data_IF_874857626322
#
_entry.id   IF_874857626322
#
_cell.length_a   1.000
_cell.length_b   1.000
_cell.length_c   1.000
_cell.angle_alpha   90.00
_cell.angle_beta   90.00
_cell.angle_gamma   90.00
#
_symmetry.space_group_name_H-M   'P 1'
#
loop_
_entity.id
_entity.type
_entity.pdbx_description
1 polymer ?
#
# COMPACT_ATOMS: atom_id res chain seq x y z
N UNK A 1 34.65 -23.58 -12.47
CA UNK A 1 34.07 -22.20 -12.19
C UNK A 1 34.71 -21.47 -11.26
N UNK A 2 34.57 -20.28 -11.83
CA UNK A 2 34.85 -19.10 -11.50
C UNK A 2 34.24 -19.14 -9.56
N UNK A 3 35.59 -18.51 -8.03
CA UNK A 3 34.62 -18.13 -7.31
C UNK A 3 33.57 -16.90 -7.39
N UNK A 4 32.34 -17.16 -6.85
CA UNK A 4 32.02 -16.35 -6.79
C UNK A 4 32.84 -14.94 -5.83
N UNK A 5 33.12 -13.72 -6.26
CA UNK A 5 33.42 -12.97 -5.48
C UNK A 5 32.47 -12.14 -5.14
N UNK A 6 32.27 -11.48 -3.31
CA UNK A 6 31.26 -10.85 -2.61
C UNK A 6 32.10 -9.58 -2.47
N UNK A 7 31.65 -8.26 -3.35
CA UNK A 7 31.64 -7.57 -3.31
C UNK A 7 31.57 -6.73 -1.76
N UNK A 8 32.35 -5.59 -1.01
CA UNK A 8 32.36 -5.29 -0.03
C UNK A 8 30.56 -4.82 0.42
N UNK A 9 30.11 -3.88 -0.70
CA UNK A 9 28.85 -3.38 -0.56
C UNK A 9 28.03 -4.69 -0.58
N UNK A 10 28.11 -5.63 -1.58
CA UNK A 10 27.15 -6.86 -1.55
C UNK A 10 27.04 -7.13 0.41
N UNK A 11 28.28 -7.52 0.64
CA UNK A 11 28.36 -8.01 1.96
C UNK A 11 27.93 -7.39 2.77
N UNK A 12 28.07 -5.86 2.84
CA UNK A 12 27.22 -4.91 4.16
C UNK A 12 25.65 -5.17 3.89
N UNK A 13 25.26 -5.37 2.78
CA UNK A 13 23.95 -5.95 2.20
C UNK A 13 23.15 -7.11 3.11
N UNK A 14 24.38 -7.82 2.91
CA UNK A 14 24.00 -9.64 3.32
C UNK A 14 24.04 -9.02 5.13
N UNK A 15 24.59 -9.06 5.48
CA UNK A 15 24.85 -8.41 6.53
C UNK A 15 24.09 -7.71 7.46
N UNK A 16 23.11 -6.86 6.77
CA UNK A 16 21.79 -6.22 7.11
C UNK A 16 20.82 -6.82 7.22
N UNK A 17 20.58 -7.81 6.26
CA UNK A 17 19.67 -8.92 5.48
C UNK A 17 20.16 -9.87 6.82
N UNK A 18 21.09 -10.61 7.11
CA UNK A 18 21.43 -11.41 8.55
C UNK A 18 20.78 -10.59 9.89
N UNK A 19 20.82 -9.62 9.79
CA UNK A 19 19.98 -9.03 11.26
C UNK A 19 19.13 -8.99 11.40
N UNK A 20 18.34 -8.38 10.28
CA UNK A 20 16.77 -8.72 10.19
C UNK A 20 16.07 -10.01 10.11
N UNK A 21 17.14 -10.49 9.26
CA UNK A 21 16.39 -12.45 9.41
C UNK A 21 16.14 -12.88 11.50
N UNK A 22 17.13 -12.45 11.72
CA UNK A 22 17.38 -13.01 12.98
C UNK A 22 16.02 -11.85 14.08
N UNK A 23 15.89 -10.71 13.55
CA UNK A 23 14.78 -10.09 14.27
C UNK A 23 13.44 -10.63 13.76
N UNK A 24 13.19 -11.62 13.11
CA UNK A 24 12.12 -11.47 12.45
C UNK A 24 11.70 -13.77 12.46
N UNK A 25 10.39 -14.04 12.08
CA UNK A 25 10.16 -15.37 12.06
C UNK A 25 10.90 -16.06 11.07
N UNK A 26 11.64 -15.62 10.23
CA UNK A 26 12.55 -16.03 9.06
C UNK A 26 13.42 -16.84 9.47
N UNK A 27 13.61 -18.20 9.06
CA UNK A 27 14.45 -19.51 8.83
C UNK A 27 15.14 -19.50 8.20
N UNK A 28 14.43 -19.48 6.75
CA UNK A 28 16.37 -19.02 5.72
C UNK A 28 15.16 -18.40 4.49
N UNK A 29 16.79 -17.98 3.44
CA UNK A 29 16.36 -17.54 2.68
C UNK A 29 16.97 -18.10 1.55
N UNK A 30 15.89 -18.17 0.23
CA UNK A 30 16.56 -19.08 -1.11
C UNK A 30 16.57 -17.70 -1.89
N UNK A 31 17.69 -17.98 -2.84
CA UNK A 31 18.00 -17.29 -4.12
C UNK A 31 18.02 -17.95 -4.69
N UNK A 32 16.99 -17.90 -5.73
CA UNK A 32 17.70 -18.39 -7.06
C UNK A 32 18.01 -17.53 -8.32
N UNK A 33 17.99 -17.96 -9.44
CA UNK A 33 18.48 -17.09 -10.64
C UNK A 33 16.91 -16.14 -11.12
N UNK A 34 15.83 -16.32 -10.33
CA UNK A 34 14.41 -15.93 -10.77
C UNK A 34 13.50 -15.45 -9.43
N UNK A 35 13.93 -15.80 -7.96
CA UNK A 35 13.30 -15.52 -6.89
C UNK A 35 14.04 -15.76 -6.11
N UNK A 36 13.32 -14.36 -5.36
CA UNK A 36 14.09 -14.48 -3.30
C UNK A 36 12.76 -14.87 -2.53
N UNK A 37 12.69 -15.62 -2.36
CA UNK A 37 11.97 -16.30 -0.83
C UNK A 37 12.01 -16.35 0.42
N UNK A 38 11.51 -15.65 1.35
CA UNK A 38 11.85 -16.46 2.47
C UNK A 38 10.98 -17.23 3.08
N UNK A 39 11.13 -18.01 3.85
CA UNK A 39 10.42 -19.42 4.54
C UNK A 39 10.55 -19.06 5.84
N UNK A 40 9.45 -19.44 6.89
CA UNK A 40 9.64 -19.74 7.95
C UNK A 40 10.10 -21.49 8.38
N UNK A 41 9.97 -21.84 9.57
CA UNK A 41 10.41 -23.39 10.07
C UNK A 41 9.78 -24.24 9.17
N UNK A 42 8.33 -24.16 8.68
CA UNK A 42 7.79 -24.86 7.99
C UNK A 42 8.05 -25.67 6.68
N UNK A 43 8.77 -24.47 5.96
CA UNK A 43 9.15 -23.78 4.33
C UNK A 43 8.02 -23.07 3.58
N UNK A 44 6.70 -22.88 4.88
CA UNK A 44 5.61 -21.64 4.39
C UNK A 44 6.73 -20.04 3.76
N UNK A 45 6.24 -19.67 2.21
CA UNK A 45 6.53 -18.12 1.89
C UNK A 45 6.06 -17.37 3.54
N UNK A 46 7.54 -16.76 3.94
CA UNK A 46 7.24 -15.61 4.76
C UNK A 46 7.04 -14.28 3.81
N UNK A 47 5.80 -13.24 3.97
CA UNK A 47 5.52 -12.39 3.55
C UNK A 47 6.34 -10.93 4.04
N UNK A 48 7.46 -10.54 3.00
CA UNK A 48 8.77 -9.50 3.49
C UNK A 48 7.79 -8.22 3.22
N UNK A 49 7.62 -7.08 3.73
CA UNK A 49 7.55 -6.00 3.22
C UNK A 49 9.05 -5.42 2.95
N UNK A 50 9.33 -5.17 2.08
CA UNK A 50 11.20 -4.78 1.63
C UNK A 50 10.31 -3.18 1.30
N UNK A 51 9.95 -2.30 2.38
CA UNK A 51 9.55 -1.20 2.29
C UNK A 51 11.15 -0.58 2.75
N UNK A 52 11.50 0.52 1.83
CA UNK A 52 13.01 0.90 2.57
C UNK A 52 12.35 1.98 3.70
N UNK A 53 13.53 1.77 4.55
CA UNK A 53 13.13 2.86 5.82
C UNK A 53 13.00 3.73 5.35
N UNK A 54 11.60 4.42 5.16
CA UNK A 54 10.91 5.64 5.26
C UNK A 54 11.55 6.68 6.58
N UNK A 55 11.98 7.50 6.61
CA UNK A 55 12.37 8.38 7.75
C UNK A 55 11.97 9.80 7.62
N UNK A 56 11.61 10.67 8.53
CA UNK A 56 10.53 11.94 8.37
C UNK A 56 11.59 12.61 7.33
N UNK A 57 12.73 13.04 7.53
CA UNK A 57 13.49 13.80 6.16
C UNK A 57 13.61 13.15 4.96
N UNK A 58 13.20 12.18 4.92
CA UNK A 58 13.15 11.16 3.09
C UNK A 58 11.40 11.53 2.77
N UNK A 59 10.72 11.63 3.69
CA UNK A 59 9.39 11.95 3.33
C UNK A 59 9.19 13.30 2.84
N UNK A 60 9.53 14.52 3.52
CA UNK A 60 9.39 15.98 3.66
C UNK A 60 10.15 16.37 2.25
N UNK A 61 11.55 15.50 1.99
CA UNK A 61 11.71 15.13 0.26
C UNK A 61 11.22 15.07 -0.87
N UNK A 62 10.30 14.66 -0.44
CA UNK A 62 9.93 13.38 -1.88
C UNK A 62 8.03 14.36 -1.45
N UNK A 63 7.44 15.07 -0.29
CA UNK A 63 6.38 15.37 -0.41
C UNK A 63 6.28 16.12 -1.88
N UNK A 64 6.50 16.56 -2.64
CA UNK A 64 6.66 17.61 -3.87
C UNK A 64 6.13 16.45 -5.12
N UNK A 65 6.64 14.80 -5.31
CA UNK A 65 6.22 14.30 -5.94
C UNK A 65 4.79 13.26 -5.54
N UNK A 66 4.34 13.20 -4.31
CA UNK A 66 2.94 13.08 -3.79
C UNK A 66 2.43 14.21 -4.33
N UNK A 67 2.70 15.04 -3.61
CA UNK A 67 1.32 16.30 -4.42
C UNK A 67 1.57 16.09 -5.70
N UNK A 68 2.83 16.05 -6.53
CA UNK A 68 2.28 15.88 -7.94
C UNK A 68 1.27 14.60 -8.40
N UNK A 69 1.46 13.27 -7.80
CA UNK A 69 0.60 12.51 -8.26
C UNK A 69 -0.92 13.03 -7.61
N UNK A 70 -1.38 13.93 -7.21
CA UNK A 70 -2.63 14.38 -6.50
C UNK A 70 -3.32 15.52 -7.59
N UNK A 71 -2.11 16.44 -7.88
CA UNK A 71 -2.69 16.93 -9.04
C UNK A 71 -2.61 16.50 -10.51
N UNK A 72 -2.29 15.30 -11.14
CA UNK A 72 -2.89 14.72 -12.23
C UNK A 72 -4.22 14.18 -12.24
N UNK A 73 -4.18 14.50 -13.32
CA UNK A 73 -5.63 14.14 -14.03
C UNK A 73 -6.13 12.66 -14.50
N UNK A 74 -6.75 12.41 -13.55
CA UNK A 74 -7.35 10.76 -13.70
C UNK A 74 -8.11 10.56 -15.36
N UNK A 75 -8.32 9.52 -15.62
CA UNK A 75 -9.29 9.27 -16.55
C UNK A 75 -10.26 8.83 -15.98
N UNK A 76 -11.59 9.26 -15.75
CA UNK A 76 -12.67 8.96 -15.51
C UNK A 76 -13.29 8.22 -16.00
N UNK A 77 -12.98 7.59 -17.28
CA UNK A 77 -14.06 6.14 -18.24
C UNK A 77 -12.70 5.17 -17.63
N UNK A 78 -11.79 5.04 -16.84
CA UNK A 78 -11.23 4.29 -16.46
C UNK A 78 -11.74 3.33 -14.99
N UNK A 79 -11.62 2.32 -14.85
CA UNK A 79 -12.74 1.10 -13.35
C UNK A 79 -11.41 1.00 -12.95
N UNK A 80 -11.75 1.12 -11.94
CA UNK A 80 -11.23 0.09 -10.95
C UNK A 80 -10.88 -1.41 -11.01
N UNK A 81 -10.33 -2.53 -10.51
CA UNK A 81 -10.62 -3.64 -10.55
C UNK A 81 -11.94 -4.22 -9.69
N UNK A 82 -12.37 -5.17 -10.68
CA UNK A 82 -13.76 -5.26 -9.83
C UNK A 82 -13.34 -6.46 -8.65
N UNK A 83 -13.94 -6.23 -7.78
CA UNK A 83 -14.14 -7.26 -6.32
C UNK A 83 -14.80 -8.14 -6.98
N UNK A 84 -14.28 -9.22 -6.77
CA UNK A 84 -14.92 -10.78 -6.77
C UNK A 84 -15.73 -10.91 -5.60
N UNK A 85 -16.67 -11.85 -5.57
CA UNK A 85 -17.65 -11.91 -4.48
C UNK A 85 -19.29 -11.11 -5.10
N UNK A 86 -19.98 -12.18 -4.56
CA UNK A 86 -21.89 -11.63 -4.52
C UNK A 86 -22.37 -10.98 -3.07
N UNK A 87 -21.40 -11.25 -2.12
CA UNK A 87 -21.48 -10.88 -0.34
C UNK A 87 -20.51 -9.97 0.00
N UNK A 88 -21.01 -9.53 0.84
CA UNK A 88 -20.24 -8.51 1.52
C UNK A 88 -19.16 -9.28 2.28
N UNK A 89 -19.18 -10.21 3.10
CA UNK A 89 -18.32 -10.95 3.74
C UNK A 89 -17.26 -11.90 2.14
N UNK A 90 -17.86 -12.27 0.72
CA UNK A 90 -16.64 -12.68 0.48
C UNK A 90 -15.82 -11.57 -0.60
N UNK A 91 -16.52 -10.39 -0.56
CA UNK A 91 -15.78 -9.57 -1.21
C UNK A 91 -14.27 -8.45 0.20
N UNK A 92 -14.99 -8.74 1.11
CA UNK A 92 -13.92 -8.95 2.18
C UNK A 92 -12.98 -9.44 2.62
N UNK A 93 -13.16 -10.94 2.04
CA UNK A 93 -12.81 -12.13 2.24
C UNK A 93 -11.29 -11.95 1.06
N UNK A 94 -12.00 -11.74 -0.18
CA UNK A 94 -11.27 -11.26 -1.22
C UNK A 94 -10.16 -10.40 -1.32
N UNK A 95 -10.86 -9.65 -1.04
CA UNK A 95 -10.03 -8.32 -0.62
C UNK A 95 -8.71 -7.96 0.38
N UNK A 96 -8.92 -8.77 1.77
CA UNK A 96 -8.01 -9.27 2.85
C UNK A 96 -6.59 -10.18 2.13
N UNK A 97 -6.81 -11.36 1.65
CA UNK A 97 -6.48 -12.00 0.97
C UNK A 97 -5.47 -11.07 -0.25
N UNK A 98 -6.13 -10.82 -0.95
CA UNK A 98 -5.82 -9.81 -2.07
C UNK A 98 -3.88 -9.01 -1.53
N UNK A 99 -4.60 -8.39 -0.84
CA UNK A 99 -3.55 -7.42 0.14
C UNK A 99 -2.45 -8.11 0.69
N UNK A 100 -2.81 -9.09 1.26
CA UNK A 100 -1.93 -9.97 1.97
C UNK A 100 -0.75 -10.80 0.99
N UNK A 101 -1.24 -10.36 -0.37
CA UNK A 101 -0.53 -11.27 -1.50
C UNK A 101 0.76 -10.36 -1.47
N UNK A 102 1.90 -11.14 -1.58
CA UNK A 102 3.07 -10.28 -1.98
C UNK A 102 3.69 -9.86 -3.36
N UNK A 103 2.90 -10.04 -4.45
CA UNK A 103 2.56 -10.06 -5.73
C UNK A 103 1.86 -8.64 -6.55
N UNK A 104 1.33 -7.99 -5.95
CA UNK A 104 0.60 -6.93 -6.11
C UNK A 104 1.70 -5.47 -6.69
N UNK A 105 1.75 -5.24 -8.06
CA UNK A 105 2.30 -3.93 -8.18
C UNK A 105 1.29 -2.94 -7.01
N UNK A 106 2.45 -1.66 -7.41
CA UNK A 106 1.49 -0.57 -6.48
C UNK A 106 0.45 -0.27 -6.75
N UNK A 107 -0.11 0.13 -8.02
CA UNK A 107 -1.26 1.11 -8.38
C UNK A 107 -2.32 -0.38 -7.69
N UNK A 108 -2.44 -1.65 -8.16
CA UNK A 108 -3.22 -2.61 -7.43
C UNK A 108 -3.37 -2.94 -6.14
N UNK A 109 -2.43 -2.66 -5.19
CA UNK A 109 -2.51 -2.65 -4.21
C UNK A 109 -3.19 -1.78 -3.20
N UNK A 110 -2.71 -0.33 -3.92
CA UNK A 110 -3.61 0.80 -3.50
C UNK A 110 -5.45 0.81 -4.13
N UNK A 111 -5.55 0.16 -5.26
CA UNK A 111 -6.86 0.06 -5.28
C UNK A 111 -7.50 -0.87 -4.60
N UNK A 112 -6.50 -2.12 -4.06
CA UNK A 112 -7.40 -3.24 -3.00
C UNK A 112 -7.74 -2.36 -1.43
N UNK A 113 -6.77 -1.61 -1.38
CA UNK A 113 -6.90 -0.49 0.10
C UNK A 113 -8.12 0.26 -0.06
N UNK A 114 -8.11 0.80 -1.27
CA UNK A 114 -9.31 1.87 -1.33
C UNK A 114 -10.50 1.33 -1.08
N UNK A 115 -10.61 -0.18 -2.00
CA UNK A 115 -12.49 -0.68 -1.65
C UNK A 115 -11.89 -1.33 -0.83
N UNK A 116 -11.44 -1.61 0.07
CA UNK A 116 -11.54 -2.31 1.26
C UNK A 116 -12.19 -1.18 2.10
N UNK A 117 -11.54 -0.17 2.15
CA UNK A 117 -12.33 1.16 2.82
C UNK A 117 -13.69 1.65 2.39
N UNK A 118 -14.04 1.43 1.27
CA UNK A 118 -15.48 2.01 0.50
C UNK A 118 -16.37 0.89 1.44
N UNK A 119 -15.64 -0.72 1.16
CA UNK A 119 -16.67 -1.70 2.66
C UNK A 119 -16.64 -1.70 3.64
N UNK A 120 -15.78 -0.69 4.34
CA UNK A 120 -15.56 -0.61 5.46
C UNK A 120 -16.85 1.12 5.60
N UNK A 121 -16.95 1.89 5.18
CA UNK A 121 -17.43 2.92 5.24
C UNK A 121 -18.49 2.60 4.80
N UNK A 122 -19.39 1.64 4.23
CA UNK A 122 -20.76 1.26 4.06
C UNK A 122 -21.78 0.90 5.64
N UNK A 123 -20.66 0.45 6.16
CA UNK A 123 -20.84 0.32 7.49
C UNK A 123 -20.28 1.15 8.42
N UNK A 124 -19.90 2.54 8.16
CA UNK A 124 -19.69 3.28 9.04
C UNK A 124 -18.51 3.15 10.10
N UNK A 125 -17.62 2.27 9.42
CA UNK A 125 -16.64 1.95 10.32
C UNK A 125 -16.30 1.21 11.06
N UNK A 126 -17.48 0.88 11.51
CA UNK A 126 -18.16 0.63 13.42
C UNK A 126 -17.31 -0.81 13.61
N UNK A 127 -17.08 -0.58 14.70
CA UNK A 127 -16.27 -1.97 15.48
C UNK A 127 -16.28 -3.16 15.20
N UNK A 128 -17.77 -3.60 14.65
CA UNK A 128 -18.13 -5.04 14.41
C UNK A 128 -17.58 -4.82 12.80
N UNK A 129 -17.72 -4.46 11.62
CA UNK A 129 -17.25 -4.49 10.36
C UNK A 129 -14.90 -4.58 10.76
N UNK A 130 -14.51 -4.06 11.62
CA UNK A 130 -12.90 -3.63 12.21
C UNK A 130 -12.91 -4.97 12.90
N UNK A 131 -13.83 -5.93 13.33
CA UNK A 131 -13.47 -6.97 14.10
C UNK A 131 -13.71 -8.00 12.93
N UNK A 132 -14.57 -7.80 12.09
CA UNK A 132 -14.47 -9.17 10.77
C UNK A 132 -13.50 -8.79 10.00
N UNK A 133 -12.43 -7.63 9.76
CA UNK A 133 -11.53 -7.27 9.13
C UNK A 133 -10.22 -7.66 9.67
N UNK A 134 -10.26 -7.31 11.18
CA UNK A 134 -9.07 -8.19 12.22
C UNK A 134 -9.19 -10.04 11.89
N UNK A 135 -10.38 -10.15 11.78
CA UNK A 135 -10.41 -11.53 12.03
C UNK A 135 -9.47 -12.47 10.93
N UNK A 136 -9.41 -11.86 9.76
CA UNK A 136 -9.03 -11.58 8.17
C UNK A 136 -7.84 -11.46 7.84
N UNK A 137 -6.83 -11.10 9.34
CA UNK A 137 -5.30 -10.44 9.22
C UNK A 137 -4.91 -10.88 10.40
N UNK A 138 -3.64 -11.19 10.25
CA UNK A 138 -2.76 -11.56 11.30
C UNK A 138 -2.86 -10.16 12.35
N UNK A 139 -2.82 -10.38 13.49
CA UNK A 139 -3.07 -9.15 14.57
C UNK A 139 -1.95 -8.08 14.18
N UNK A 140 -0.77 -8.75 13.99
CA UNK A 140 0.22 -7.08 13.52
C UNK A 140 0.17 -6.84 12.16
N UNK A 141 -0.92 -7.49 11.18
CA UNK A 141 -0.79 -7.09 9.48
C UNK A 141 -1.65 -6.31 9.84
N UNK A 142 -2.90 -6.55 10.94
CA UNK A 142 -4.12 -5.72 10.77
C UNK A 142 -4.35 -4.13 11.06
N UNK A 143 -3.50 -4.11 12.18
CA UNK A 143 -3.04 -2.96 12.45
C UNK A 143 -2.52 -1.75 11.24
N UNK A 144 -1.41 -2.61 10.70
CA UNK A 144 -0.66 -1.24 9.57
C UNK A 144 -1.96 -1.46 8.21
N UNK A 145 -2.64 -2.55 8.14
CA UNK A 145 -4.01 -2.72 7.18
C UNK A 145 -5.06 -1.75 7.35
N UNK A 146 -5.40 -1.79 8.72
CA UNK A 146 -6.59 -0.84 8.68
C UNK A 146 -5.96 0.63 8.62
N UNK A 147 -4.71 1.27 8.90
CA UNK A 147 -4.24 2.58 9.19
C UNK A 147 -4.07 2.91 7.62
N UNK A 148 -3.89 1.73 6.44
CA UNK A 148 -3.30 2.07 5.33
C UNK A 148 -4.51 2.36 4.62
N UNK A 149 -5.76 1.55 5.01
CA UNK A 149 -7.18 1.56 4.04
C UNK A 149 -8.06 3.14 4.54
N UNK A 150 -7.65 3.41 6.02
CA UNK A 150 -8.43 4.66 5.84
C UNK A 150 -7.46 6.29 5.51
N UNK A 151 -6.30 5.36 4.95
CA UNK A 151 -5.79 6.48 4.56
C UNK A 151 -5.63 6.81 3.17
N UNK A 152 -5.48 5.59 2.32
CA UNK A 152 -6.18 5.38 0.98
C UNK A 152 -7.49 5.79 0.50
N UNK A 153 -8.32 4.92 1.47
CA UNK A 153 -9.74 6.20 1.03
C UNK A 153 -10.40 7.10 1.53
N UNK A 154 -9.31 7.79 2.57
CA UNK A 154 -9.97 9.34 3.58
C UNK A 154 -9.22 10.37 1.73
N UNK A 155 -7.70 9.74 1.34
CA UNK A 155 -7.20 10.58 0.17
C UNK A 155 -8.02 10.27 -1.53
N UNK A 156 -7.97 9.34 -1.86
CA UNK A 156 -8.73 9.53 -2.88
C UNK A 156 -10.07 9.24 -3.13
N UNK A 157 -11.25 9.06 -1.95
CA UNK A 157 -12.13 9.59 -1.57
C UNK A 157 -12.62 10.95 -1.74
N UNK A 158 -11.88 11.90 -1.68
CA UNK A 158 -12.17 13.15 -1.50
C UNK A 158 -11.78 13.71 -2.89
N UNK A 159 -10.14 13.01 -3.58
CA UNK A 159 -9.64 13.15 -4.64
C UNK A 159 -10.24 12.88 -6.12
N UNK A 160 -11.32 11.41 -5.89
CA UNK A 160 -11.50 10.66 -6.95
C UNK A 160 -10.74 9.34 -7.31
N UNK A 161 -11.82 8.18 -7.35
CA UNK A 161 -10.92 7.24 -7.14
C UNK A 161 -10.53 7.00 -8.47
N UNK A 162 -10.61 7.47 -9.72
CA UNK A 162 -9.59 7.49 -10.94
C UNK A 162 -8.45 8.08 -11.06
N UNK A 163 -8.54 8.99 -10.21
CA UNK A 163 -6.71 9.56 -9.75
C UNK A 163 -5.85 8.46 -9.15
N UNK A 164 -6.44 7.73 -8.07
CA UNK A 164 -5.64 6.58 -7.76
C UNK A 164 -4.70 5.73 -8.98
N UNK A 165 -5.56 5.53 -10.52
CA UNK A 165 -4.97 4.64 -11.15
C UNK A 165 -3.59 5.92 -12.07
N UNK A 166 -3.67 6.57 -11.92
CA UNK A 166 -2.44 7.21 -12.39
C UNK A 166 -1.22 8.02 -11.28
N UNK A 167 -1.38 7.35 -10.37
CA UNK A 167 -0.11 7.52 -9.30
C UNK A 167 1.13 6.51 -9.44
N UNK A 168 1.78 7.25 -9.54
CA UNK A 168 3.22 7.36 -9.42
C UNK A 168 3.98 6.68 -8.46
N UNK A 169 4.13 7.79 -7.35
CA UNK A 169 5.20 7.54 -6.16
C UNK A 169 4.58 7.16 -4.96
N UNK A 170 3.01 8.05 -4.95
CA UNK A 170 2.12 7.34 -3.42
C UNK A 170 2.21 5.91 -3.52
N UNK A 171 2.23 5.22 -2.10
CA UNK A 171 2.45 3.91 -1.91
C UNK A 171 1.44 3.10 -1.10
N UNK A 172 1.22 2.45 -0.62
CA UNK A 172 0.74 1.24 0.55
C UNK A 172 1.71 1.96 1.84
N UNK A 173 2.84 1.50 1.66
CA UNK A 173 4.08 1.81 2.34
C UNK A 173 4.32 3.37 3.12
N UNK A 174 4.46 3.96 1.59
CA UNK A 174 4.88 5.71 1.93
C UNK A 174 3.59 6.11 3.14
N UNK A 175 1.88 5.80 2.69
CA UNK A 175 1.17 6.14 3.37
C UNK A 175 0.94 5.38 4.70
N UNK A 176 1.73 4.44 4.74
CA UNK A 176 1.67 3.84 6.51
C UNK A 176 2.64 4.51 7.11
N UNK A 177 3.78 4.48 6.63
CA UNK A 177 4.68 5.27 7.50
C UNK A 177 4.94 7.19 7.76
N UNK A 178 4.37 7.75 6.38
CA UNK A 178 3.48 8.93 6.73
C UNK A 178 3.10 9.81 8.11
N UNK A 179 3.90 10.39 8.84
CA UNK A 179 3.19 11.08 9.66
C UNK A 179 2.13 12.35 9.82
N UNK A 180 1.00 12.23 10.82
CA UNK A 180 -0.14 13.03 10.76
C UNK A 180 0.26 14.43 10.21
N UNK A 181 1.12 15.06 10.20
CA UNK A 181 1.06 16.33 9.53
C UNK A 181 1.08 16.14 7.84
N UNK A 182 2.10 15.27 8.01
CA UNK A 182 2.38 15.21 6.44
C UNK A 182 0.83 14.46 5.60
N UNK A 183 0.64 13.87 6.15
CA UNK A 183 -0.61 13.12 5.67
C UNK A 183 -1.64 14.46 5.63
N UNK A 184 -2.11 15.06 6.18
CA UNK A 184 -2.89 16.03 6.23
C UNK A 184 -2.61 17.32 5.45
N UNK A 185 -1.48 17.34 5.10
CA UNK A 185 -1.36 18.11 3.65
C UNK A 185 -1.68 17.48 2.29
N UNK A 186 -1.36 16.41 2.33
CA UNK A 186 -2.06 15.38 1.15
C UNK A 186 -3.53 15.65 1.16
N UNK A 187 -4.28 15.54 2.01
CA UNK A 187 -5.53 15.70 2.30
C UNK A 187 -6.04 17.01 1.64
N UNK A 188 -5.34 18.13 2.06
CA UNK A 188 -5.55 19.65 1.51
C UNK A 188 -5.53 19.57 0.28
N UNK A 189 -4.56 18.75 -0.55
CA UNK A 189 -3.90 18.66 -1.88
C UNK A 189 -4.94 18.32 -2.61
N UNK A 190 -5.53 17.06 -2.21
CA UNK A 190 -6.57 16.19 -2.50
C UNK A 190 -7.73 17.54 -2.84
N UNK A 191 -7.91 17.88 -1.86
CA UNK A 191 -9.32 19.11 -2.12
C UNK A 191 -9.01 19.84 -2.77
N UNK A 192 -7.94 20.48 -2.81
CA UNK A 192 -7.49 21.91 -4.16
C UNK A 192 -7.78 20.81 -5.58
N UNK A 193 -7.32 19.41 -5.72
CA UNK A 193 -7.27 18.83 -6.92
C UNK A 193 -8.63 19.04 -7.61
N UNK A 194 -8.83 18.26 -6.53
CA UNK A 194 -10.73 17.86 -6.77
C UNK A 194 -11.64 19.03 -7.29
N UNK A 195 -11.14 20.42 -6.36
CA UNK A 195 -11.99 21.56 -6.76
C UNK A 195 -11.29 21.91 -8.20
N UNK A 196 -10.43 22.13 -8.31
CA UNK A 196 -9.77 22.38 -9.27
C UNK A 196 -10.55 21.43 -10.43
N UNK A 197 -10.32 20.64 -10.45
CA UNK A 197 -11.26 19.63 -11.55
C UNK A 197 -12.62 19.37 -12.13
N UNK A 198 -13.32 20.05 -10.87
CA UNK A 198 -14.74 20.37 -11.21
C UNK A 198 -14.84 22.03 -11.58
N UNK A 199 -13.96 22.78 -11.22
CA UNK A 199 -13.97 24.34 -11.69
C UNK A 199 -13.42 24.03 -13.42
N UNK A 200 -12.96 23.15 -13.94
CA UNK A 200 -12.23 23.47 -15.02
C UNK A 200 -13.22 22.73 -16.07
N UNK A 201 -14.09 21.50 -15.27
CA UNK A 201 -15.52 20.78 -15.78
C UNK A 201 -16.93 22.02 -16.51
N UNK A 202 -17.01 22.63 -15.05
CA UNK A 202 -17.78 24.05 -15.24
C UNK A 202 -17.51 24.92 -15.75
N UNK A 203 -15.94 25.35 -16.32
CA UNK A 203 -16.15 26.14 -17.53
C UNK A 203 -15.51 25.71 -18.88
N UNK A 204 -16.28 24.46 -19.21
CA UNK A 204 -15.92 24.07 -20.52
C UNK A 204 -17.43 24.00 -20.65
N UNK A 205 -18.86 24.40 -19.70
CA UNK A 205 -20.24 24.15 -20.04
C UNK A 205 -20.26 25.80 -20.59
#
# INVERSE_FOLDING_TARGET
MEPFQVTAPILKLLLRLQKYIKESSIESLCITDSTIEFLDRQGDQVPINLAPEINDDLLETRMPLFIEDLHRIGDPAKELCKVEGTSWNQQMDYLCIRIQLCRLDRATLLQHYYQLGERLAMHNWDEEVKREMKDRFTYRSYKNALRITRRVYSLYYIRGAHNLLTTCHLSANILLEMNIGNFNVLLEEARLGSQREIEQLLALD
#
